data_IF_591938088032
#
_entry.id   IF_591938088032
#
_cell.length_a   1.000
_cell.length_b   1.000
_cell.length_c   1.000
_cell.angle_alpha   90.00
_cell.angle_beta   90.00
_cell.angle_gamma   90.00
#
_symmetry.space_group_name_H-M   'P 1'
#
loop_
_entity.id
_entity.type
_entity.pdbx_description
1 polymer ?
#
# COMPACT_ATOMS: atom_id res chain seq x y z
N UNK A 1 -26.79 13.26 -4.21
CA UNK A 1 -26.55 12.38 -5.41
C UNK A 1 -24.50 12.67 -5.24
N UNK A 2 -24.20 12.95 -4.64
CA UNK A 2 -22.71 13.12 -4.12
C UNK A 2 -22.25 11.91 -3.24
N UNK A 3 -23.51 11.38 -2.13
CA UNK A 3 -22.87 10.77 -1.49
C UNK A 3 -22.72 9.07 -1.73
N UNK A 4 -23.45 8.81 -2.73
CA UNK A 4 -23.79 7.50 -3.40
C UNK A 4 -22.36 7.21 -4.30
N UNK A 5 -21.98 8.33 -5.10
CA UNK A 5 -20.71 8.63 -5.86
C UNK A 5 -19.28 8.45 -4.52
N UNK A 6 -19.74 9.10 -3.87
CA UNK A 6 -18.37 8.81 -2.66
C UNK A 6 -18.25 7.45 -2.32
N UNK A 7 -19.52 6.56 -2.00
CA UNK A 7 -19.53 5.60 -1.40
C UNK A 7 -18.82 4.59 -2.29
N UNK A 8 -19.03 4.34 -3.66
CA UNK A 8 -19.05 3.53 -4.54
C UNK A 8 -17.20 4.26 -4.97
N UNK A 9 -16.75 4.75 -4.82
CA UNK A 9 -15.47 5.41 -4.80
C UNK A 9 -14.78 4.90 -4.25
N UNK A 10 -15.38 4.92 -2.45
CA UNK A 10 -14.22 3.99 -1.50
C UNK A 10 -14.65 2.33 -1.93
N UNK A 11 -15.66 2.18 -2.05
CA UNK A 11 -15.52 0.11 -2.47
C UNK A 11 -14.48 0.10 -3.85
N UNK A 12 -14.46 1.03 -4.72
CA UNK A 12 -13.46 0.55 -6.13
C UNK A 12 -12.06 0.77 -5.11
N UNK A 13 -11.57 1.86 -4.37
CA UNK A 13 -10.64 1.81 -3.93
C UNK A 13 -10.31 0.56 -2.75
N UNK A 14 -11.02 0.33 -2.35
CA UNK A 14 -10.93 -0.91 -1.07
C UNK A 14 -10.58 -2.23 -1.96
N UNK A 15 -11.93 -2.53 -2.87
CA UNK A 15 -11.17 -3.32 -3.65
C UNK A 15 -9.81 -3.49 -4.61
N UNK A 16 -9.87 -2.47 -5.00
CA UNK A 16 -8.35 -2.70 -5.83
C UNK A 16 -7.47 -2.96 -5.29
N UNK A 17 -6.92 -1.91 -3.48
CA UNK A 17 -6.34 -2.42 -2.90
C UNK A 17 -6.09 -3.91 -2.35
N UNK A 18 -7.25 -4.74 -2.09
CA UNK A 18 -7.26 -6.06 -1.36
C UNK A 18 -6.49 -6.90 -2.69
N UNK A 19 -7.14 -6.70 -4.01
CA UNK A 19 -6.53 -7.23 -5.15
C UNK A 19 -5.37 -7.21 -5.57
N UNK A 20 -4.55 -6.22 -5.36
CA UNK A 20 -3.49 -5.60 -5.71
C UNK A 20 -2.40 -6.03 -4.44
N UNK A 21 -2.39 -5.89 -3.18
CA UNK A 21 -2.33 -6.87 -2.38
C UNK A 21 -2.12 -7.72 -2.17
N UNK A 22 -2.87 -8.70 -3.35
CA UNK A 22 -2.73 -10.38 -3.26
C UNK A 22 -2.22 -10.58 -4.48
N UNK A 23 -1.99 -9.71 -5.93
CA UNK A 23 -1.45 -9.88 -6.81
C UNK A 23 0.23 -9.82 -5.85
N UNK A 24 0.39 -8.75 -5.64
CA UNK A 24 2.07 -8.49 -4.58
C UNK A 24 2.49 -9.53 -4.37
N UNK A 25 1.28 -10.25 -3.36
CA UNK A 25 1.67 -11.69 -2.73
C UNK A 25 1.93 -12.70 -3.30
N UNK A 26 1.15 -12.74 -4.40
CA UNK A 26 1.05 -13.72 -5.90
C UNK A 26 3.10 -13.49 -6.70
N UNK A 27 3.19 -12.53 -6.55
CA UNK A 27 3.90 -12.01 -7.52
C UNK A 27 5.27 -12.77 -6.87
N UNK A 28 5.60 -12.43 -5.33
CA UNK A 28 6.23 -12.62 -4.39
C UNK A 28 6.54 -14.56 -4.24
N UNK A 29 5.48 -15.19 -4.10
CA UNK A 29 5.59 -16.51 -4.48
C UNK A 29 5.65 -17.30 -5.10
N UNK A 30 5.39 -16.61 -6.55
CA UNK A 30 5.37 -17.16 -8.02
C UNK A 30 3.84 -18.27 -8.00
N UNK A 31 2.44 -18.06 -7.87
CA UNK A 31 1.38 -18.75 -7.92
C UNK A 31 0.94 -17.76 -8.43
N UNK A 32 -0.37 -18.54 -9.11
CA UNK A 32 -0.75 -17.62 -10.67
C UNK A 32 -1.58 -16.57 -10.20
N UNK A 33 -1.68 -15.58 -10.86
CA UNK A 33 -2.50 -14.15 -10.04
C UNK A 33 -3.83 -14.51 -10.22
N UNK A 34 -5.06 -15.48 -10.83
CA UNK A 34 -5.91 -15.56 -11.03
C UNK A 34 -6.71 -16.31 -9.89
N UNK A 35 -5.46 -17.18 -9.02
CA UNK A 35 -6.16 -17.16 -8.17
C UNK A 35 -6.41 -16.76 -6.88
N UNK A 36 -6.03 -15.02 -7.00
CA UNK A 36 -5.90 -14.34 -6.03
C UNK A 36 -7.75 -13.63 -6.45
N UNK A 37 -8.08 -13.95 -4.78
CA UNK A 37 -9.29 -13.19 -4.61
C UNK A 37 -9.26 -11.99 -3.69
N UNK A 38 -10.61 -11.54 -3.84
CA UNK A 38 -10.65 -10.12 -2.91
C UNK A 38 -12.38 -10.33 -2.22
N UNK A 39 -12.29 -11.55 -1.32
CA UNK A 39 -13.28 -11.35 -0.23
C UNK A 39 -13.75 -10.29 0.30
N UNK A 40 -15.31 -10.22 0.63
CA UNK A 40 -15.61 -9.15 1.39
C UNK A 40 -15.20 -8.78 2.55
N UNK A 41 -15.06 -9.75 3.04
CA UNK A 41 -13.23 -9.23 4.55
C UNK A 41 -12.20 -8.74 4.39
N UNK A 42 -11.90 -8.88 2.80
CA UNK A 42 -10.25 -8.68 2.41
C UNK A 42 -10.53 -7.44 2.09
N UNK A 43 -11.52 -7.07 1.33
CA UNK A 43 -12.23 -5.42 0.75
C UNK A 43 -12.86 -4.63 2.16
N UNK A 44 -13.17 -4.96 3.52
CA UNK A 44 -13.02 -4.13 4.35
C UNK A 44 -12.34 -3.98 4.95
N UNK A 45 -11.02 -4.48 4.92
CA UNK A 45 -9.99 -4.34 5.91
C UNK A 45 -8.99 -3.73 5.36
N UNK A 46 -9.27 -3.76 3.73
CA UNK A 46 -8.53 -3.09 2.96
C UNK A 46 -9.28 -1.43 2.80
N UNK A 47 -10.37 -1.48 2.59
CA UNK A 47 -10.90 -0.08 3.03
C UNK A 47 -10.67 0.43 4.29
N UNK A 48 -10.85 -0.25 5.70
CA UNK A 48 -10.45 0.58 6.98
C UNK A 48 -8.98 0.96 6.54
N UNK A 49 -7.85 0.26 5.94
CA UNK A 49 -6.75 0.50 6.29
C UNK A 49 -6.33 2.15 4.72
N UNK A 50 -7.25 1.98 3.83
CA UNK A 50 -7.10 3.14 2.93
C UNK A 50 -7.61 4.13 3.60
N UNK A 51 -8.94 4.06 4.31
CA UNK A 51 -9.66 5.35 5.13
C UNK A 51 -8.52 6.37 6.31
N UNK A 52 -7.93 4.73 7.15
CA UNK A 52 -6.28 5.16 8.06
C UNK A 52 -5.38 6.14 7.52
N UNK A 53 -5.19 5.75 6.41
CA UNK A 53 -3.82 6.43 5.32
C UNK A 53 -4.43 7.53 5.38
N UNK A 54 -5.70 8.04 4.47
CA UNK A 54 -6.08 8.71 4.06
C UNK A 54 -5.85 9.80 5.24
N UNK A 55 -6.85 9.48 6.25
CA UNK A 55 -6.59 10.12 7.56
C UNK A 55 -5.33 10.27 8.73
N UNK A 56 -4.38 10.17 7.56
CA UNK A 56 -2.98 10.24 8.23
C UNK A 56 -1.93 11.53 7.04
N UNK A 57 -2.77 11.37 5.65
CA UNK A 57 -2.03 11.85 5.11
C UNK A 57 -2.77 13.29 4.33
N UNK A 58 -4.35 13.20 5.00
CA UNK A 58 -4.98 15.01 5.05
C UNK A 58 -4.70 15.80 6.12
N UNK A 59 -4.21 14.71 7.60
CA UNK A 59 -3.48 15.56 8.85
C UNK A 59 -2.00 15.73 8.92
N UNK A 60 -1.61 15.09 7.87
CA UNK A 60 0.12 15.51 7.83
C UNK A 60 -0.02 16.85 6.76
N UNK A 61 -0.68 16.52 5.88
CA UNK A 61 -0.54 17.86 5.05
C UNK A 61 -1.33 19.14 5.33
N UNK A 62 -2.88 18.94 6.66
CA UNK A 62 -2.78 20.14 7.34
C UNK A 62 -1.83 20.36 8.34
N UNK A 63 -1.08 19.89 8.89
CA UNK A 63 0.06 20.37 9.68
C UNK A 63 1.00 20.83 8.65
N UNK A 64 1.10 20.58 7.08
CA UNK A 64 2.35 21.03 6.83
C UNK A 64 2.12 22.49 6.34
N UNK A 65 0.83 22.58 5.65
CA UNK A 65 -0.09 23.63 5.30
C UNK A 65 0.03 25.32 6.66
N UNK A 66 -0.16 24.59 7.82
CA UNK A 66 -0.02 24.93 9.02
C UNK A 66 1.46 25.18 9.05
N UNK A 67 2.37 24.74 9.33
CA UNK A 67 3.46 25.30 9.42
C UNK A 67 4.24 26.24 8.44
N UNK A 68 3.92 25.98 7.05
CA UNK A 68 3.86 26.94 5.91
C UNK A 68 3.57 28.59 6.44
N UNK A 69 1.87 28.28 6.79
CA UNK A 69 1.26 30.07 6.99
C UNK A 69 1.95 30.65 8.28
N UNK A 70 2.56 29.75 9.55
CA UNK A 70 2.95 30.26 10.61
C UNK A 70 4.64 30.61 10.10
N UNK A 71 5.65 30.18 9.35
CA UNK A 71 6.45 30.61 8.79
C UNK A 71 6.67 31.53 8.23
N UNK A 72 5.11 31.89 7.10
CA UNK A 72 4.92 32.70 6.22
C UNK A 72 4.73 33.59 6.79
N UNK A 73 4.21 33.87 7.76
CA UNK A 73 3.76 35.07 8.79
C UNK A 73 4.99 35.94 9.28
N UNK A 74 6.12 35.32 9.30
CA UNK A 74 7.25 34.90 10.18
C UNK A 74 8.56 35.68 9.64
N UNK A 75 8.79 35.30 8.01
CA UNK A 75 10.10 35.63 7.57
C UNK A 75 9.19 35.90 6.18
N UNK A 76 10.20 36.98 5.06
CA UNK A 76 9.87 37.20 4.19
C UNK A 76 10.67 36.10 2.96
N UNK A 77 10.59 34.91 3.59
CA UNK A 77 11.16 34.33 2.69
C UNK A 77 10.60 33.19 1.48
N UNK A 78 10.86 33.43 -0.09
CA UNK A 78 10.41 32.96 -0.96
C UNK A 78 10.36 31.33 -1.10
N UNK A 79 11.05 30.52 -0.78
CA UNK A 79 11.78 29.33 -0.80
C UNK A 79 11.11 28.30 0.21
N UNK A 80 9.64 28.95 0.75
CA UNK A 80 9.29 27.42 1.39
C UNK A 80 8.45 26.52 0.62
N UNK A 81 8.33 26.70 -0.39
CA UNK A 81 7.70 25.67 -1.09
C UNK A 81 8.46 24.20 -1.19
N UNK A 82 9.74 24.34 -1.25
CA UNK A 82 10.57 22.99 -0.64
C UNK A 82 10.15 22.40 0.15
N UNK A 83 10.09 22.67 1.47
CA UNK A 83 9.93 21.97 2.34
C UNK A 83 8.09 21.56 2.58
N UNK A 84 7.63 21.72 1.80
CA UNK A 84 6.47 21.66 1.55
C UNK A 84 5.83 20.54 0.62
N UNK A 85 6.55 20.45 -0.15
CA UNK A 85 7.17 19.56 -1.37
C UNK A 85 7.57 18.27 -0.51
N UNK A 86 8.60 18.21 0.06
CA UNK A 86 9.30 16.88 0.74
C UNK A 86 8.34 16.61 1.44
N UNK A 87 7.71 17.24 2.44
CA UNK A 87 7.02 16.78 3.76
C UNK A 87 5.60 15.88 2.90
N UNK A 88 4.81 16.83 1.76
CA UNK A 88 4.64 15.97 1.22
C UNK A 88 4.39 14.72 0.30
N UNK A 89 5.65 14.63 -0.36
CA UNK A 89 6.16 13.22 -0.57
C UNK A 89 6.58 12.24 -0.01
N UNK A 90 7.34 12.56 1.47
CA UNK A 90 7.80 11.72 2.38
C UNK A 90 6.22 11.18 3.14
N UNK A 91 5.05 11.53 3.43
CA UNK A 91 3.84 11.50 3.77
C UNK A 91 3.46 10.70 2.39
N UNK A 92 3.55 10.76 1.33
CA UNK A 92 3.38 9.41 0.38
C UNK A 92 3.87 8.41 1.03
N UNK A 93 5.16 8.05 1.47
CA UNK A 93 5.38 6.70 1.81
C UNK A 93 5.56 6.43 2.90
N UNK A 94 4.80 7.07 4.02
CA UNK A 94 3.93 7.35 5.45
C UNK A 94 3.34 5.78 5.59
N UNK A 95 2.50 5.68 4.55
CA UNK A 95 1.81 4.15 4.81
C UNK A 95 2.56 2.94 4.74
N UNK A 96 4.02 2.86 4.03
CA UNK A 96 4.52 1.73 3.79
C UNK A 96 5.37 1.76 5.06
N UNK A 97 6.23 2.79 5.43
CA UNK A 97 6.38 3.15 6.86
C UNK A 97 5.72 2.21 7.63
N UNK A 98 4.45 2.73 7.62
CA UNK A 98 3.32 2.55 8.84
C UNK A 98 3.22 0.41 9.25
N UNK A 99 3.03 0.33 7.81
CA UNK A 99 2.56 -1.28 7.88
C UNK A 99 4.09 -2.38 8.14
N UNK A 100 5.22 -1.53 7.74
CA UNK A 100 6.62 -2.14 7.83
C UNK A 100 6.63 -1.99 9.73
N UNK A 101 6.03 -0.74 10.22
CA UNK A 101 6.41 -0.93 11.70
C UNK A 101 5.18 -1.58 12.72
N UNK A 102 4.13 -1.89 12.07
CA UNK A 102 3.35 -3.09 12.51
C UNK A 102 3.40 -4.14 13.02
N UNK A 103 4.38 -4.39 11.58
CA UNK A 103 5.24 -5.96 11.44
C UNK A 103 6.09 -5.79 12.46
N UNK A 104 6.33 -5.68 13.33
CA UNK A 104 7.89 -5.31 14.50
C UNK A 104 9.13 -5.84 13.70
N UNK A 105 9.59 -5.50 12.38
CA UNK A 105 10.35 -5.66 11.94
C UNK A 105 11.87 -4.75 12.29
N UNK A 106 12.84 -5.36 13.06
CA UNK A 106 13.92 -4.54 13.04
C UNK A 106 15.09 -3.56 11.94
N UNK A 107 14.64 -3.76 10.76
CA UNK A 107 14.77 -2.98 9.83
C UNK A 107 14.43 -1.69 9.43
N UNK A 108 13.40 -1.56 9.90
CA UNK A 108 12.92 -0.07 10.14
C UNK A 108 13.67 1.05 9.70
N UNK A 109 14.56 1.04 10.43
CA UNK A 109 15.68 2.23 10.78
C UNK A 109 15.83 2.31 9.50
N UNK A 110 17.19 2.03 8.74
CA UNK A 110 17.48 1.81 7.33
C UNK A 110 16.58 2.06 6.41
N UNK A 111 15.26 1.64 6.25
CA UNK A 111 14.20 1.48 5.18
C UNK A 111 13.63 2.98 5.11
N UNK A 112 12.60 3.14 6.39
CA UNK A 112 12.86 4.73 6.55
C UNK A 112 13.46 5.65 6.33
N UNK A 113 14.90 5.75 6.70
CA UNK A 113 15.94 6.47 6.25
C UNK A 113 16.31 6.72 4.58
N UNK A 114 15.68 5.43 3.74
CA UNK A 114 15.87 5.28 2.54
C UNK A 114 14.47 5.97 1.83
N UNK A 115 13.41 5.91 2.46
CA UNK A 115 12.15 6.95 1.96
C UNK A 115 12.39 8.34 2.26
N UNK A 116 13.15 8.60 3.51
CA UNK A 116 13.45 10.09 3.68
C UNK A 116 14.62 10.63 2.31
N UNK A 117 15.63 9.70 2.59
CA UNK A 117 16.44 10.35 1.04
C UNK A 117 16.02 10.62 0.15
N UNK A 118 15.05 9.17 -0.45
CA UNK A 118 14.19 9.49 -1.52
C UNK A 118 13.60 10.68 -1.77
N UNK A 119 12.68 10.70 -1.13
CA UNK A 119 11.79 11.91 -0.30
C UNK A 119 12.64 13.08 -1.07
N UNK A 120 13.46 13.26 -0.37
CA UNK A 120 14.49 14.41 -0.74
C UNK A 120 14.97 14.70 -2.03
N UNK A 121 15.44 13.47 -2.50
CA UNK A 121 15.54 13.26 -3.88
C UNK A 121 15.04 14.14 -5.18
N UNK A 122 13.81 13.41 -5.17
CA UNK A 122 12.61 13.58 -5.71
C UNK A 122 11.94 14.78 -5.69
N UNK A 123 12.11 15.08 -4.51
CA UNK A 123 11.80 16.91 -4.14
C UNK A 123 12.85 17.75 -4.68
N UNK A 124 13.90 17.71 -4.97
CA UNK A 124 15.06 18.26 -5.48
C UNK A 124 14.91 18.06 -6.85
N UNK A 125 14.50 17.02 -7.58
CA UNK A 125 14.27 16.87 -8.87
C UNK A 125 13.11 17.06 -9.56
N UNK A 126 11.81 17.38 -8.38
CA UNK A 126 10.86 18.19 -9.15
C UNK A 126 11.00 19.80 -8.90
N UNK A 127 11.47 20.14 -8.23
CA UNK A 127 11.95 21.64 -8.35
C UNK A 127 12.98 22.12 -9.09
N UNK A 128 13.85 21.47 -9.21
CA UNK A 128 14.71 21.62 -10.95
C UNK A 128 13.99 21.30 -12.19
N UNK A 129 13.58 20.62 -12.27
CA UNK A 129 12.14 20.02 -13.38
C UNK A 129 11.07 21.44 -13.06
N UNK A 130 10.95 21.60 -12.06
CA UNK A 130 9.71 22.88 -11.85
C UNK A 130 10.08 24.03 -12.72
N UNK A 131 11.19 24.61 -11.95
CA UNK A 131 11.97 25.73 -12.65
C UNK A 131 12.23 25.55 -14.32
N UNK A 132 12.20 24.42 -14.60
CA UNK A 132 12.09 24.15 -16.52
C UNK A 132 10.96 24.26 -16.98
N UNK A 133 9.68 23.61 -15.83
CA UNK A 133 8.16 23.63 -16.29
C UNK A 133 7.18 24.26 -15.53
N UNK A 134 6.83 25.72 -15.67
CA UNK A 134 6.67 26.33 -14.86
C UNK A 134 5.00 25.52 -14.82
N UNK A 135 5.38 25.11 -13.03
CA UNK A 135 4.23 24.56 -12.22
C UNK A 135 2.64 25.58 -12.37
N UNK A 136 2.88 26.52 -12.94
CA UNK A 136 1.44 27.33 -13.61
C UNK A 136 0.89 26.90 -14.16
N UNK A 137 1.92 26.17 -15.66
CA UNK A 137 1.20 26.03 -17.03
C UNK A 137 0.18 24.38 -16.70
N UNK A 138 0.64 23.65 -15.38
CA UNK A 138 -0.04 22.81 -15.42
C UNK A 138 -1.84 22.78 -14.42
N UNK A 139 -1.96 24.34 -13.47
CA UNK A 139 -2.69 24.51 -13.15
C UNK A 139 -4.11 25.64 -14.31
N UNK A 140 -3.49 25.80 -15.06
CA UNK A 140 -3.63 26.86 -16.58
C UNK A 140 -4.34 25.93 -17.85
N UNK A 141 -4.15 24.58 -17.77
CA UNK A 141 -4.70 23.91 -18.61
C UNK A 141 -5.99 23.28 -18.07
N UNK A 142 -7.15 24.27 -18.98
CA UNK A 142 -9.06 24.26 -18.65
C UNK A 142 -9.49 22.67 -18.45
N UNK A 143 -8.78 21.85 -18.87
CA UNK A 143 -9.22 20.28 -18.70
C UNK A 143 -8.81 19.93 -17.14
N UNK A 144 -7.49 20.55 -16.82
CA UNK A 144 -7.48 20.34 -15.35
C UNK A 144 -8.26 20.85 -14.07
N UNK A 145 -8.39 22.27 -14.92
CA UNK A 145 -8.95 23.21 -13.65
C UNK A 145 -10.52 22.60 -13.80
N UNK A 146 -10.81 22.26 -14.54
CA UNK A 146 -12.36 21.38 -14.98
C UNK A 146 -12.70 20.29 -13.94
N UNK A 147 -11.92 19.41 -14.18
CA UNK A 147 -11.63 17.99 -13.49
C UNK A 147 -10.59 18.06 -13.07
N UNK A 148 -9.90 19.11 -11.91
CA UNK A 148 -9.20 18.80 -10.80
C UNK A 148 -9.83 17.73 -9.58
N UNK A 149 -11.06 17.77 -9.24
CA UNK A 149 -11.73 16.50 -8.03
C UNK A 149 -11.23 15.13 -9.12
N UNK A 150 -11.53 15.17 -9.93
CA UNK A 150 -11.85 13.57 -10.36
C UNK A 150 -10.30 13.15 -10.90
N UNK A 151 -9.59 14.32 -11.05
CA UNK A 151 -7.95 13.56 -11.38
C UNK A 151 -7.53 13.75 -10.60
N UNK A 152 -7.67 14.10 -9.08
CA UNK A 152 -7.23 13.87 -7.40
C UNK A 152 -7.81 12.72 -6.94
N UNK A 153 -8.96 12.19 -7.49
CA UNK A 153 -9.59 10.54 -7.34
C UNK A 153 -8.86 9.77 -7.85
N UNK A 154 -8.76 10.32 -8.93
CA UNK A 154 -7.79 8.83 -10.07
C UNK A 154 -6.65 8.78 -9.36
N UNK A 155 -5.41 9.68 -9.23
CA UNK A 155 -4.24 10.03 -8.63
C UNK A 155 -4.31 9.36 -7.47
N UNK A 156 -5.01 8.93 -6.30
CA UNK A 156 -5.05 8.14 -4.82
C UNK A 156 -5.70 6.88 -5.02
N UNK A 157 -6.37 6.21 -6.57
CA UNK A 157 -7.00 5.21 -6.60
C UNK A 157 -5.77 4.65 -6.85
N UNK A 158 -5.04 5.01 -7.98
CA UNK A 158 -3.43 4.75 -8.66
C UNK A 158 -2.43 4.64 -7.74
N UNK A 159 -2.28 5.64 -6.55
CA UNK A 159 -1.60 5.58 -5.24
C UNK A 159 -2.25 4.51 -4.52
N UNK A 160 -3.32 3.88 -4.41
CA UNK A 160 -3.66 2.66 -3.38
C UNK A 160 -3.59 1.69 -4.33
N UNK A 161 -3.51 1.28 -5.60
CA UNK A 161 -2.99 0.46 -6.31
C UNK A 161 -1.47 -0.10 -6.00
N UNK A 162 -0.87 1.30 -6.62
CA UNK A 162 0.74 0.76 -6.72
C UNK A 162 1.20 0.71 -5.14
N UNK A 163 1.17 1.00 -4.12
CA UNK A 163 1.32 1.03 -2.31
C UNK A 163 0.79 -0.46 -1.96
N UNK A 164 -0.23 -0.91 -2.39
CA UNK A 164 -0.51 -2.20 -2.20
C UNK A 164 -0.48 -3.35 -2.42
N UNK A 165 0.40 -2.96 -3.62
CA UNK A 165 1.17 -4.22 -4.31
C UNK A 165 2.44 -4.28 -3.62
N UNK A 166 3.05 -3.16 -3.41
CA UNK A 166 4.50 -3.37 -3.30
C UNK A 166 4.47 -3.66 -1.10
N UNK A 167 3.10 -3.16 -0.54
CA UNK A 167 3.23 -4.17 0.61
C UNK A 167 2.70 -5.81 0.40
N UNK A 168 1.95 -5.99 -0.33
CA UNK A 168 1.89 -7.37 -0.78
C UNK A 168 3.35 -8.47 -1.19
N UNK A 169 3.91 -7.92 -1.78
CA UNK A 169 5.04 -8.04 -2.41
C UNK A 169 6.27 -8.17 -1.19
N UNK A 170 6.21 -7.18 -0.46
CA UNK A 170 7.08 -7.11 0.82
C UNK A 170 7.09 -7.77 1.57
N UNK A 171 5.65 -7.96 2.25
CA UNK A 171 5.21 -8.37 3.55
C UNK A 171 5.40 -9.65 3.62
N UNK A 172 5.61 -10.66 2.67
CA UNK A 172 5.66 -12.41 2.54
C UNK A 172 7.59 -12.36 3.07
N UNK A 173 8.12 -11.33 2.50
CA UNK A 173 9.51 -11.01 2.57
C UNK A 173 10.12 -11.39 3.87
N UNK A 174 9.17 -10.65 5.11
CA UNK A 174 9.79 -10.04 6.50
C UNK A 174 8.87 -11.67 6.92
N UNK A 175 7.96 -12.25 6.50
CA UNK A 175 7.10 -13.15 7.22
C UNK A 175 8.18 -14.31 7.97
N UNK A 176 8.30 -14.15 9.23
CA UNK A 176 8.57 -15.58 9.72
C UNK A 176 7.58 -16.50 10.87
N UNK A 177 6.70 -16.32 10.59
CA UNK A 177 5.65 -17.26 11.40
C UNK A 177 5.01 -17.57 10.13
N UNK A 178 4.60 -19.05 9.94
CA UNK A 178 3.87 -19.50 8.81
C UNK A 178 2.99 -20.22 9.46
N UNK A 179 1.62 -20.33 9.21
CA UNK A 179 0.38 -21.35 9.23
C UNK A 179 0.55 -22.71 8.43
N UNK A 180 0.71 -23.97 9.43
CA UNK A 180 0.95 -25.19 8.52
C UNK A 180 -0.09 -25.57 8.67
N UNK A 181 -0.41 -26.65 7.52
CA UNK A 181 -2.25 -27.31 7.51
C UNK A 181 -1.75 -28.63 7.56
N UNK A 182 -2.82 -29.38 7.67
CA UNK A 182 -2.39 -31.31 7.49
C UNK A 182 -2.95 -31.48 6.67
N UNK A 183 -2.67 -32.14 5.10
CA UNK A 183 -3.60 -32.66 4.60
C UNK A 183 -2.84 -33.77 3.53
N UNK A 184 -4.00 -34.83 3.80
CA UNK A 184 -3.55 -36.19 3.04
C UNK A 184 -2.45 -36.77 4.26
N UNK A 185 -1.97 -36.49 5.07
CA UNK A 185 -0.58 -37.18 6.18
C UNK A 185 0.15 -36.36 5.95
N UNK A 186 -0.06 -35.16 5.14
CA UNK A 186 0.80 -33.82 4.84
C UNK A 186 1.41 -32.65 5.00
N UNK A 187 2.24 -32.11 5.78
CA UNK A 187 2.16 -30.77 5.99
C UNK A 187 2.54 -29.91 4.91
N UNK A 188 1.31 -28.76 5.46
CA UNK A 188 1.53 -27.90 3.79
C UNK A 188 2.06 -26.59 4.15
N UNK A 189 2.69 -25.43 4.21
CA UNK A 189 2.80 -24.32 4.83
C UNK A 189 1.54 -23.50 4.36
N UNK A 190 0.67 -23.01 4.72
CA UNK A 190 -0.77 -21.39 4.17
C UNK A 190 0.27 -20.20 4.15
N UNK A 191 0.47 -20.13 2.42
CA UNK A 191 1.31 -18.78 2.03
C UNK A 191 0.12 -17.40 1.51
N UNK A 192 -0.80 -17.98 1.52
CA UNK A 192 -1.95 -16.97 1.32
C UNK A 192 -3.73 -17.20 1.17
N UNK A 193 -4.17 -16.31 2.23
CA UNK A 193 -5.52 -16.96 2.34
C UNK A 193 -6.73 -15.82 1.52
N UNK A 194 -7.79 -16.25 0.87
CA UNK A 194 -8.12 -15.37 -0.03
C UNK A 194 -9.57 -16.31 0.03
N UNK A 195 -10.50 -15.19 1.05
CA UNK A 195 -11.85 -15.75 1.03
C UNK A 195 -11.73 -17.08 1.59
N UNK A 196 -12.82 -17.84 1.16
CA UNK A 196 -12.64 -19.68 1.43
C UNK A 196 -11.38 -20.34 0.93
N UNK A 197 -10.56 -19.52 0.26
CA UNK A 197 -8.99 -20.16 -0.47
C UNK A 197 -7.92 -20.35 0.50
N UNK A 198 -7.46 -21.10 0.22
CA UNK A 198 -5.77 -21.30 1.12
C UNK A 198 -4.99 -21.78 -0.07
N UNK A 199 -4.02 -20.83 -0.05
CA UNK A 199 -2.77 -21.38 -1.10
C UNK A 199 -2.08 -22.26 -0.31
N UNK A 200 -1.76 -23.24 -0.44
CA UNK A 200 -0.64 -23.96 0.45
C UNK A 200 0.38 -24.20 -0.37
N UNK A 201 1.92 -24.34 -0.28
CA UNK A 201 2.72 -24.99 -0.56
C UNK A 201 3.49 -26.10 0.03
N UNK A 202 4.68 -26.94 -0.47
CA UNK A 202 5.36 -27.75 0.74
C UNK A 202 6.61 -27.34 1.04
N UNK A 203 6.99 -25.71 0.43
CA UNK A 203 7.68 -24.41 0.65
C UNK A 203 7.11 -23.47 0.63
N UNK A 204 7.94 -22.09 1.44
CA UNK A 204 7.90 -20.95 1.80
C UNK A 204 8.53 -19.78 0.71
N UNK A 205 9.61 -21.06 0.46
CA UNK A 205 10.07 -20.17 -0.93
C UNK A 205 10.00 -19.81 -1.94
N UNK A 206 10.77 -18.72 -3.11
CA UNK A 206 10.01 -18.70 -4.16
C UNK A 206 10.08 -19.87 -5.41
N UNK A 207 10.95 -21.20 -4.96
CA UNK A 207 11.08 -22.30 -6.06
C UNK A 207 9.82 -23.04 -5.95
N UNK A 208 9.03 -23.18 -5.24
CA UNK A 208 7.98 -23.88 -5.14
C UNK A 208 7.05 -23.81 -6.36
N UNK A 209 7.28 -24.49 -7.69
CA UNK A 209 6.85 -25.05 -8.96
C UNK A 209 5.04 -25.37 -8.01
N UNK A 210 4.84 -25.94 -7.39
CA UNK A 210 3.45 -26.95 -6.96
C UNK A 210 3.03 -25.85 -5.75
N UNK A 211 1.67 -25.50 -6.03
CA UNK A 211 0.58 -25.12 -5.02
C UNK A 211 -0.25 -25.67 -5.16
N UNK A 212 -0.96 -26.18 -3.64
CA UNK A 212 -2.40 -26.27 -3.96
C UNK A 212 -3.42 -25.27 -3.54
N UNK A 213 -4.82 -25.16 -4.26
CA UNK A 213 -5.68 -24.67 -3.71
C UNK A 213 -6.37 -25.48 -2.58
N UNK A 214 -6.68 -25.13 -2.12
CA UNK A 214 -7.86 -25.42 -0.81
C UNK A 214 -8.51 -25.00 -0.22
N UNK A 215 -10.01 -25.22 -0.99
CA UNK A 215 -11.27 -25.00 -0.52
C UNK A 215 -11.62 -25.09 0.75
N UNK A 216 -11.87 -24.41 2.15
CA UNK A 216 -12.03 -24.47 3.72
C UNK A 216 -13.71 -24.91 3.49
N UNK A 217 -14.96 -24.45 2.41
CA UNK A 217 -16.17 -24.85 2.36
C UNK A 217 -16.04 -25.69 2.14
N UNK A 218 -15.24 -26.95 1.31
CA UNK A 218 -15.57 -28.15 0.73
C UNK A 218 -14.41 -29.21 1.99
N UNK A 219 -14.26 -28.60 2.31
CA UNK A 219 -13.31 -29.79 3.68
C UNK A 219 -13.71 -29.50 5.18
N UNK A 220 -13.96 -30.76 5.78
CA UNK A 220 -14.16 -31.31 6.50
C UNK A 220 -13.36 -30.58 8.25
N UNK A 221 -12.86 -31.36 9.05
CA UNK A 221 -12.09 -30.68 10.39
C UNK A 221 -10.66 -30.77 9.48
N UNK A 222 -9.74 -30.09 10.00
CA UNK A 222 -8.42 -29.85 9.30
C UNK A 222 -7.59 -28.72 10.41
N UNK A 223 -6.52 -29.65 10.49
CA UNK A 223 -5.59 -29.13 11.52
C UNK A 223 -4.61 -27.82 10.91
N UNK A 224 -4.20 -26.70 11.99
CA UNK A 224 -3.64 -25.60 11.49
C UNK A 224 -2.42 -25.81 12.69
N UNK A 225 -1.56 -25.48 12.66
CA UNK A 225 0.09 -25.41 13.46
C UNK A 225 0.98 -24.06 13.09
N UNK A 226 0.83 -23.28 13.91
CA UNK A 226 1.95 -22.17 13.82
C UNK A 226 3.63 -22.44 13.55
N UNK A 227 3.95 -22.35 12.71
CA UNK A 227 5.63 -22.77 13.31
C UNK A 227 6.55 -21.30 12.51
N UNK A 228 7.50 -21.02 13.74
CA UNK A 228 8.23 -20.51 13.72
C UNK A 228 9.72 -20.64 12.09
N UNK A 229 9.79 -20.18 11.58
CA UNK A 229 10.77 -20.54 10.24
C UNK A 229 11.96 -19.62 10.84
N UNK A 230 13.11 -19.91 11.23
CA UNK A 230 14.61 -18.83 11.00
C UNK A 230 15.26 -18.20 9.61
N UNK A 231 15.23 -17.29 8.67
CA UNK A 231 15.61 -17.01 7.78
C UNK A 231 16.75 -16.89 7.70
#
# INVERSE_FOLDING_TARGET
RNSSLFIAYMGCVGWVSAYSYGWGTSFYYGFPWWVVGAGLDDVARSLLYAIIVMGILFTGWGIGILFFLLIKKRSKIQDLSFFRLFFAITLLFFPVIFELLILKQYFILPLSLSFIISSLVISIIIRIYGRIFSVSCFSDIPFVREHRIKLIMAGFLVYFWFFSFLVGWYKPQLKKEYQMLCYNNSWYYVLARYDSRLVLSSSFKDDSNRFLIFNTEQSGFYEINDVYVRK
#
